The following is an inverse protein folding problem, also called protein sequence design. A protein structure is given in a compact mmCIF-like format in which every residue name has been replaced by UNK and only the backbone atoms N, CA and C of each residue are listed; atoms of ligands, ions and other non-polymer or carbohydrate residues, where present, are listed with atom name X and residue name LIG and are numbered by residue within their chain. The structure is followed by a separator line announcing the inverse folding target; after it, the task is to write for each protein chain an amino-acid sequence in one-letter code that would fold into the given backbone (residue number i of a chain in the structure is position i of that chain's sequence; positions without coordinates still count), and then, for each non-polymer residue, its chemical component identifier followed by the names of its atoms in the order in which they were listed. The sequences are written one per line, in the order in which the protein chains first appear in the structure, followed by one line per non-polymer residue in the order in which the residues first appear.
data_IF_410030266891
#
_entry.id   IF_410030266891
#
_cell.length_a   1.000
_cell.length_b   1.000
_cell.length_c   1.000
_cell.angle_alpha   90.00
_cell.angle_beta   90.00
_cell.angle_gamma   90.00
#
_symmetry.space_group_name_H-M   'P 1'
#
loop_
_entity.id
_entity.type
_entity.pdbx_description
1 polymer ?
#
# COMPACT_ATOMS: atom_id res chain seq x y z
N UNK A 1 -19.49 -1.05 9.51
CA UNK A 1 -18.51 -0.16 10.29
C UNK A 1 -17.19 -0.53 10.08
N UNK A 2 -15.98 -0.16 10.31
CA UNK A 2 -14.85 -0.25 10.76
C UNK A 2 -14.68 -1.32 11.88
N UNK A 3 -13.85 -2.63 12.05
CA UNK A 3 -13.23 -2.13 13.23
C UNK A 3 -12.09 -2.10 13.27
N UNK A 4 -11.27 -0.77 13.94
CA UNK A 4 -10.30 -0.02 13.64
C UNK A 4 -8.81 -1.06 14.04
N UNK A 5 -9.71 -1.64 15.47
CA UNK A 5 -8.78 -2.52 16.03
C UNK A 5 -8.48 -3.58 15.82
N UNK A 6 -9.35 -4.68 15.19
CA UNK A 6 -8.83 -5.80 14.49
C UNK A 6 -8.01 -5.53 12.89
N UNK A 7 -8.25 -4.27 12.04
CA UNK A 7 -7.26 -3.89 11.28
C UNK A 7 -6.23 -3.51 11.76
N UNK A 8 -6.07 -2.59 12.04
CA UNK A 8 -4.94 -2.01 12.76
C UNK A 8 -3.90 -3.21 13.41
N UNK A 9 -3.98 -4.44 14.08
CA UNK A 9 -3.54 -5.57 14.59
C UNK A 9 -3.63 -6.70 13.84
N UNK A 10 -4.44 -6.95 12.97
CA UNK A 10 -4.28 -8.15 11.78
C UNK A 10 -3.34 -7.54 10.52
N UNK A 11 -2.83 -6.13 10.60
CA UNK A 11 -2.12 -5.62 9.49
C UNK A 11 -0.61 -6.12 9.56
N UNK A 12 0.37 -6.43 9.18
CA UNK A 12 1.60 -6.35 9.28
C UNK A 12 2.07 -5.53 8.89
N UNK A 13 3.00 -4.56 9.28
CA UNK A 13 3.77 -3.34 8.78
C UNK A 13 4.93 -3.41 9.07
N UNK A 14 5.52 -3.21 8.13
CA UNK A 14 7.36 -2.91 8.06
C UNK A 14 7.90 -1.77 6.99
N UNK A 15 8.93 -1.36 7.69
CA UNK A 15 9.70 0.01 6.93
C UNK A 15 11.11 -0.82 7.04
N UNK A 16 11.67 -0.43 5.43
CA UNK A 16 12.99 -1.49 4.45
C UNK A 16 14.00 -0.34 4.01
N UNK A 17 15.51 -0.72 4.37
CA UNK A 17 16.22 -0.22 3.57
C UNK A 17 16.22 -0.86 2.00
N UNK A 18 16.63 -0.08 0.70
CA UNK A 18 16.43 -0.69 -0.52
C UNK A 18 17.70 -2.06 -0.60
N UNK A 19 18.71 -2.35 0.68
CA UNK A 19 19.11 -3.36 0.63
C UNK A 19 18.85 -4.60 1.03
N UNK A 20 18.19 -4.12 2.48
CA UNK A 20 17.10 -5.17 2.57
C UNK A 20 15.41 -5.84 1.76
N UNK A 21 15.65 -4.91 1.12
CA UNK A 21 14.58 -5.28 -0.11
C UNK A 21 14.77 -6.20 -1.38
N UNK A 22 16.30 -6.24 -1.62
CA UNK A 22 16.79 -6.95 -2.90
C UNK A 22 17.44 -8.10 -1.69
N UNK A 23 17.21 -8.61 -1.06
CA UNK A 23 18.07 -9.21 -0.61
C UNK A 23 16.85 -10.76 -0.33
N UNK A 24 15.46 -10.07 -0.04
CA UNK A 24 14.30 -11.24 -0.15
C UNK A 24 13.99 -11.34 -1.79
N UNK A 25 14.35 -10.67 -2.29
CA UNK A 25 14.07 -11.13 -3.69
C UNK A 25 15.74 -11.88 -4.22
N UNK A 26 16.64 -11.72 -4.19
CA UNK A 26 17.88 -12.51 -4.22
C UNK A 26 18.50 -13.43 -3.42
N UNK A 27 18.01 -14.75 -2.96
CA UNK A 27 18.20 -15.70 -2.56
C UNK A 27 19.11 -16.59 -3.27
N UNK A 28 19.65 -15.92 -4.45
CA UNK A 28 20.44 -16.94 -5.30
C UNK A 28 21.59 -15.46 -6.30
N UNK A 29 22.34 -14.86 -5.97
CA UNK A 29 23.82 -14.53 -6.26
C UNK A 29 24.09 -13.31 -5.45
N UNK A 30 25.17 -13.86 -4.51
CA UNK A 30 26.59 -13.11 -3.81
C UNK A 30 27.01 -12.21 -4.86
N UNK A 31 27.11 -10.84 -4.64
CA UNK A 31 28.04 -10.25 -3.77
C UNK A 31 27.63 -8.76 -3.01
N UNK A 32 28.75 -8.53 -1.95
CA UNK A 32 28.49 -7.86 -1.06
C UNK A 32 28.93 -6.05 -1.69
N UNK A 33 27.83 -5.06 -1.14
CA UNK A 33 28.17 -3.74 -1.97
C UNK A 33 28.73 -3.16 -0.07
N UNK A 34 29.45 -2.27 -0.34
CA UNK A 34 29.56 -1.04 1.05
C UNK A 34 28.68 -0.34 1.32
N UNK A 35 28.72 0.48 2.45
CA UNK A 35 27.85 1.59 2.87
C UNK A 35 28.56 2.87 2.54
N UNK A 36 27.67 3.44 1.60
CA UNK A 36 27.86 4.79 1.45
C UNK A 36 26.58 5.21 0.96
N UNK A 37 26.41 6.56 1.82
CA UNK A 37 25.25 7.65 1.17
C UNK A 37 23.72 6.99 0.42
N UNK A 38 23.08 6.86 1.52
CA UNK A 38 21.36 6.60 0.86
C UNK A 38 20.87 7.82 0.49
N UNK A 39 20.63 7.30 -1.25
CA UNK A 39 20.34 8.69 -2.26
C UNK A 39 18.56 8.78 -1.76
N UNK A 40 17.96 9.27 -2.33
CA UNK A 40 16.41 9.94 -2.95
C UNK A 40 15.81 8.61 -3.32
N UNK A 41 15.13 7.85 -2.66
CA UNK A 41 14.87 6.14 -3.50
C UNK A 41 14.75 4.87 -2.50
N UNK A 42 15.51 5.10 -1.92
CA UNK A 42 16.07 3.48 -0.79
C UNK A 42 15.53 3.32 -0.04
N UNK A 43 14.52 3.71 0.33
CA UNK A 43 13.41 2.89 1.28
C UNK A 43 12.46 2.33 0.59
N UNK A 44 12.00 1.19 1.44
CA UNK A 44 10.56 0.67 1.01
C UNK A 44 9.50 0.75 2.82
N UNK A 45 8.66 0.48 2.04
CA UNK A 45 7.26 -0.20 3.05
C UNK A 45 6.88 -1.61 2.59
N UNK A 46 6.17 -2.51 3.74
CA UNK A 46 5.71 -3.87 3.13
C UNK A 46 4.45 -3.55 4.49
N UNK A 47 4.04 -4.53 3.46
CA UNK A 47 2.08 -4.62 4.34
C UNK A 47 1.77 -5.84 3.82
N UNK A 48 1.38 -6.40 4.86
CA UNK A 48 0.64 -7.86 4.69
C UNK A 48 -0.73 -8.05 5.47
N UNK A 49 -1.92 -8.51 4.97
CA UNK A 49 -2.82 -9.04 5.37
C UNK A 49 -3.19 -10.28 4.37
N UNK A 50 -4.16 -11.19 5.29
CA UNK A 50 -5.22 -12.46 4.83
C UNK A 50 -6.18 -11.84 4.65
N UNK A 51 -6.82 -12.80 3.74
CA UNK A 51 -8.38 -12.34 3.12
C UNK A 51 -8.49 -13.99 3.01
N UNK A 52 -9.78 -14.12 3.22
CA UNK A 52 -10.21 -15.32 4.09
C UNK A 52 -11.25 -15.93 2.30
N UNK A 53 -10.05 -16.00 1.41
CA UNK A 53 -10.70 -15.93 -0.23
C UNK A 53 -9.44 -16.28 -0.64
N UNK A 54 -9.41 -17.78 -1.59
CA UNK A 54 -8.34 -17.93 -2.74
C UNK A 54 -7.53 -17.51 -3.75
N UNK A 55 -6.30 -17.37 -3.86
CA UNK A 55 -5.44 -16.23 -4.49
C UNK A 55 -6.00 -16.19 -6.02
N UNK A 56 -6.30 -16.95 -6.39
CA UNK A 56 -7.18 -16.44 -7.61
C UNK A 56 -8.24 -15.62 -7.64
N UNK A 57 -8.93 -15.47 -6.57
CA UNK A 57 -10.34 -14.37 -6.61
C UNK A 57 -9.58 -13.08 -6.27
N UNK A 58 -8.43 -13.35 -5.34
CA UNK A 58 -7.85 -11.86 -4.86
C UNK A 58 -6.82 -11.24 -6.27
N UNK A 59 -6.49 -12.46 -6.57
CA UNK A 59 -5.38 -11.60 -7.79
C UNK A 59 -6.61 -11.15 -8.76
N UNK A 60 -7.45 -11.39 -9.44
CA UNK A 60 -8.75 -10.88 -10.09
C UNK A 60 -9.17 -9.26 -9.97
N UNK A 61 -9.50 -9.35 -8.32
CA UNK A 61 -9.63 -7.94 -8.16
C UNK A 61 -8.38 -7.24 -7.62
N UNK A 62 -7.27 -7.34 -7.90
CA UNK A 62 -6.25 -6.62 -8.36
C UNK A 62 -5.25 -6.22 -9.32
N UNK A 63 -5.98 -7.07 -10.07
CA UNK A 63 -5.39 -7.22 -11.87
C UNK A 63 -6.20 -7.10 -13.12
N UNK A 64 -7.39 -7.40 -12.88
CA UNK A 64 -8.75 -6.77 -13.51
C UNK A 64 -9.30 -5.43 -13.46
N UNK A 65 -9.25 -4.20 -14.81
CA UNK A 65 -9.36 -3.07 -14.31
C UNK A 65 -10.99 -2.53 -13.90
N UNK A 66 -11.71 -3.82 -14.53
CA UNK A 66 -12.97 -3.67 -13.89
C UNK A 66 -13.31 -3.48 -12.48
N UNK A 67 -12.94 -4.49 -12.49
CA UNK A 67 -12.65 -4.86 -10.58
C UNK A 67 -11.96 -3.52 -9.44
N UNK A 68 -10.88 -3.84 -10.00
CA UNK A 68 -9.85 -2.26 -9.22
C UNK A 68 -10.75 -1.49 -9.36
N UNK A 69 -11.72 -0.67 -10.39
CA UNK A 69 -12.49 0.23 -10.59
C UNK A 69 -13.83 0.72 -9.23
N UNK A 70 -13.90 -0.75 -9.16
CA UNK A 70 -15.11 -0.92 -7.74
C UNK A 70 -14.44 -0.68 -6.49
N UNK A 71 -13.02 -0.87 -6.02
CA UNK A 71 -12.39 -0.23 -5.02
C UNK A 71 -11.69 0.21 -4.49
N UNK A 72 -10.90 0.74 -5.77
CA UNK A 72 -9.86 1.31 -5.65
C UNK A 72 -10.14 2.67 -6.64
N UNK A 73 -9.92 2.84 -7.97
CA UNK A 73 -10.37 3.64 -8.95
C UNK A 73 -10.40 3.11 -9.96
N UNK A 74 -11.16 3.88 -11.23
CA UNK A 74 -11.27 3.83 -12.28
C UNK A 74 -10.13 3.53 -12.98
N UNK A 75 -9.47 2.80 -13.68
CA UNK A 75 -8.27 1.95 -14.44
C UNK A 75 -8.55 1.76 -15.86
N UNK A 76 -7.77 2.85 -16.51
CA UNK A 76 -7.16 2.76 -17.84
C UNK A 76 -6.40 2.58 -18.34
N UNK A 77 -6.24 1.89 -19.93
CA UNK A 77 -4.55 1.06 -19.99
C UNK A 77 -4.81 -0.31 -20.34
N UNK A 78 -3.43 -0.64 -20.22
CA UNK A 78 -3.41 -2.13 -20.04
C UNK A 78 -2.90 -2.82 -18.83
N UNK A 79 -3.15 -4.21 -18.20
CA UNK A 79 -3.06 -4.31 -16.69
C UNK A 79 -1.85 -5.52 -17.87
N UNK A 80 -1.14 -5.83 -18.68
CA UNK A 80 0.11 -7.40 -19.00
C UNK A 80 1.43 -6.51 -18.69
N UNK A 81 2.35 -7.52 -18.72
CA UNK A 81 3.55 -7.20 -18.52
C UNK A 81 3.88 -5.93 -20.11
N UNK A 82 4.69 -5.06 -19.81
CA UNK A 82 5.02 -4.10 -20.58
C UNK A 82 3.79 -3.01 -20.89
N UNK A 83 2.74 -3.68 -20.38
CA UNK A 83 1.05 -2.48 -20.65
C UNK A 83 1.73 -1.24 -19.99
N UNK A 84 1.34 0.16 -20.46
CA UNK A 84 1.21 0.83 -19.67
C UNK A 84 -0.11 1.27 -19.16
N UNK A 85 -0.90 2.19 -17.71
CA UNK A 85 -2.16 2.26 -17.30
C UNK A 85 -1.67 3.17 -16.26
N UNK A 86 -2.85 3.82 -16.29
CA UNK A 86 -3.48 4.80 -15.53
C UNK A 86 -4.93 4.76 -14.31
N UNK A 87 -4.42 5.04 -13.07
CA UNK A 87 -5.59 5.03 -11.85
C UNK A 87 -6.17 6.41 -11.72
N UNK A 88 -6.98 6.56 -11.98
CA UNK A 88 -7.41 8.14 -11.79
C UNK A 88 -7.83 8.86 -10.38
N UNK A 89 -6.94 9.85 -10.33
CA UNK A 89 -6.53 10.34 -8.79
C UNK A 89 -5.25 9.72 -8.37
N UNK A 90 -4.42 9.21 -8.65
CA UNK A 90 -3.82 7.86 -7.70
C UNK A 90 -2.50 7.97 -8.58
N UNK A 91 -1.89 7.36 -9.28
CA UNK A 91 -1.14 7.03 -10.56
C UNK A 91 -0.93 6.85 -11.70
N UNK A 92 -0.07 7.06 -12.29
CA UNK A 92 0.36 6.61 -13.70
C UNK A 92 1.25 5.22 -13.35
N UNK A 93 1.17 4.06 -14.64
CA UNK A 93 2.61 3.02 -14.38
C UNK A 93 2.81 2.45 -15.64
N UNK A 94 3.93 1.72 -15.35
CA UNK A 94 3.80 0.63 -16.65
C UNK A 94 3.81 -0.92 -15.49
N UNK A 95 3.30 -2.27 -16.22
CA UNK A 95 3.50 -2.87 -15.76
C UNK A 95 4.95 -3.49 -15.97
N UNK A 96 5.45 -4.41 -14.81
CA UNK A 96 7.12 -4.59 -14.86
C UNK A 96 6.66 -5.98 -15.15
N UNK A 97 5.83 -6.74 -14.17
CA UNK A 97 6.03 -8.16 -13.99
C UNK A 97 4.65 -8.58 -13.74
N UNK A 98 3.97 -10.06 -14.27
CA UNK A 98 2.36 -10.39 -14.28
C UNK A 98 2.54 -11.70 -14.12
N UNK A 99 2.72 -12.24 -13.11
CA UNK A 99 2.89 -13.96 -12.97
C UNK A 99 1.42 -14.41 -12.24
N UNK A 100 0.43 -14.67 -12.95
CA UNK A 100 -1.30 -14.99 -12.03
C UNK A 100 -0.87 -16.35 -11.28
N UNK A 101 -1.32 -16.71 -10.52
CA UNK A 101 -1.96 -15.72 -9.57
C UNK A 101 -1.38 -15.17 -8.60
N UNK A 102 0.47 -14.88 -8.62
CA UNK A 102 1.25 -15.03 -7.68
C UNK A 102 2.24 -13.41 -7.35
N UNK A 103 2.06 -12.79 -8.36
CA UNK A 103 2.96 -11.59 -8.65
C UNK A 103 2.47 -10.68 -9.78
N UNK A 104 1.97 -9.47 -9.27
CA UNK A 104 2.07 -8.33 -9.93
C UNK A 104 2.94 -7.01 -9.41
N UNK A 105 3.78 -6.74 -10.57
CA UNK A 105 4.52 -5.53 -9.83
C UNK A 105 4.40 -4.82 -11.11
N UNK A 106 4.32 -3.04 -10.49
CA UNK A 106 3.93 -2.02 -11.75
C UNK A 106 4.73 -0.80 -10.79
N UNK A 107 5.21 0.12 -12.14
CA UNK A 107 5.64 1.50 -11.25
C UNK A 107 4.64 2.11 -11.03
N UNK A 108 4.99 2.94 -9.90
CA UNK A 108 3.82 4.02 -9.25
C UNK A 108 3.95 5.17 -9.45
N UNK A 109 3.78 6.07 -10.23
CA UNK A 109 3.71 7.37 -10.21
C UNK A 109 5.11 8.76 -10.40
N UNK A 110 5.75 6.98 -10.95
CA UNK A 110 7.27 7.64 -11.39
C UNK A 110 8.00 6.25 -11.68
N UNK A 111 9.03 6.17 -12.59
CA UNK A 111 10.03 5.40 -12.50
C UNK A 111 10.91 4.14 -11.53
N UNK A 112 11.07 5.17 -10.68
CA UNK A 112 11.61 4.46 -9.55
C UNK A 112 10.48 4.08 -8.20
N UNK A 113 9.68 4.36 -8.70
CA UNK A 113 8.82 3.64 -7.23
C UNK A 113 8.12 2.67 -8.05
N UNK A 114 8.14 1.67 -7.45
CA UNK A 114 7.60 0.33 -8.23
C UNK A 114 6.52 -0.25 -6.67
N UNK A 115 5.77 -0.72 -6.77
CA UNK A 115 4.88 -1.70 -6.11
C UNK A 115 4.52 -2.66 -6.75
N UNK A 116 4.62 -3.56 -5.76
CA UNK A 116 4.77 -5.31 -5.83
C UNK A 116 3.32 -5.89 -4.86
N UNK A 117 2.59 -6.27 -5.79
CA UNK A 117 2.08 -7.60 -5.20
C UNK A 117 2.23 -8.49 -4.89
N UNK A 118 2.03 -9.75 -4.02
CA UNK A 118 2.80 -10.65 -3.93
C UNK A 118 1.14 -11.50 -3.21
N UNK A 119 0.77 -12.89 -3.90
CA UNK A 119 -0.15 -13.38 -3.19
C UNK A 119 0.79 -15.09 -3.18
N UNK A 120 0.04 -15.37 -1.94
CA UNK A 120 0.31 -16.95 -1.72
C UNK A 120 -0.54 -17.47 -0.78
N UNK A 121 -1.08 -18.70 -0.90
CA UNK A 121 -1.92 -19.25 -0.26
C UNK A 121 -1.58 -19.63 1.09
N UNK A 122 -2.49 -19.80 2.39
CA UNK A 122 -1.92 -20.21 4.17
C UNK A 122 -1.92 -21.93 3.69
N UNK A 123 -2.51 -22.53 4.83
CA UNK A 123 -2.64 -24.02 5.04
C UNK A 123 -3.92 -23.68 5.36
N UNK A 124 -4.68 -22.70 5.53
CA UNK A 124 -6.25 -23.17 5.20
C UNK A 124 -6.61 -22.47 3.91
N UNK A 125 -5.94 -22.19 2.82
CA UNK A 125 -6.24 -22.15 1.77
C UNK A 125 -6.72 -20.55 1.45
N UNK A 126 -6.27 -19.50 2.07
CA UNK A 126 -6.82 -18.04 2.20
C UNK A 126 -5.38 -17.64 1.69
N UNK A 127 -5.77 -16.31 1.10
CA UNK A 127 -4.65 -15.40 0.76
C UNK A 127 -4.09 -14.62 1.44
N UNK A 128 -2.49 -14.69 1.94
CA UNK A 128 -1.85 -13.82 2.14
C UNK A 128 -1.54 -12.83 0.83
N UNK A 129 -1.68 -11.96 1.24
CA UNK A 129 -1.60 -10.66 0.38
C UNK A 129 -0.06 -10.10 0.82
N UNK A 130 0.94 -9.72 0.13
CA UNK A 130 2.21 -9.03 0.55
C UNK A 130 2.74 -7.84 -0.28
N UNK A 131 1.67 -6.55 -0.18
CA UNK A 131 1.94 -5.75 -0.99
C UNK A 131 3.67 -5.13 -0.45
N UNK A 132 4.38 -4.44 -1.60
CA UNK A 132 5.85 -3.48 -1.23
C UNK A 132 5.95 -2.57 -2.24
N UNK A 133 6.15 -1.59 -1.74
CA UNK A 133 6.29 0.04 -2.08
C UNK A 133 8.14 0.22 -2.02
N UNK A 134 8.50 0.21 -2.94
CA UNK A 134 9.99 0.34 -2.75
C UNK A 134 10.05 1.97 -3.57
N UNK A 135 11.30 2.50 -3.80
CA UNK A 135 11.60 3.71 -4.40
C UNK A 135 11.54 5.25 -3.54
N UNK A 136 11.13 5.03 -2.05
CA UNK A 136 10.35 6.16 -1.78
C UNK A 136 11.13 6.75 -0.77
N UNK A 137 11.29 7.91 -0.27
CA UNK A 137 12.45 8.54 0.49
C UNK A 137 11.68 8.06 1.84
N UNK A 138 13.12 8.66 2.44
CA UNK A 138 12.75 8.18 4.11
C UNK A 138 11.89 8.06 4.84
N UNK A 139 10.41 9.12 4.94
CA UNK A 139 9.43 9.81 5.24
C UNK A 139 8.52 8.60 4.63
N UNK A 140 8.80 8.36 3.45
CA UNK A 140 7.56 7.47 2.49
C UNK A 140 6.46 6.93 2.75
N UNK A 141 6.94 5.85 4.23
CA UNK A 141 5.85 4.91 4.77
C UNK A 141 5.32 5.72 5.33
N UNK A 142 5.33 7.18 5.97
CA UNK A 142 4.20 7.51 6.46
C UNK A 142 3.63 8.51 5.41
N UNK A 143 4.08 8.94 3.81
CA UNK A 143 3.55 9.62 3.06
C UNK A 143 1.96 8.46 2.41
N UNK A 144 2.58 7.10 2.64
CA UNK A 144 2.29 5.88 1.57
C UNK A 144 1.43 5.03 2.17
N UNK A 145 2.08 4.55 3.41
CA UNK A 145 1.70 3.52 3.90
C UNK A 145 0.42 3.92 4.40
N UNK A 146 -0.18 4.96 4.87
CA UNK A 146 -1.51 4.99 5.22
C UNK A 146 -3.06 4.88 3.77
N UNK A 147 -2.51 5.15 3.19
CA UNK A 147 -3.10 5.32 1.71
C UNK A 147 -3.35 3.93 1.31
N UNK A 148 -2.33 2.82 1.53
CA UNK A 148 -2.11 1.53 0.94
C UNK A 148 -3.35 0.62 2.27
N UNK A 149 -3.10 0.85 3.16
CA UNK A 149 -4.53 0.59 4.60
C UNK A 149 -5.70 0.91 4.07
N UNK A 150 -5.78 2.28 3.99
CA UNK A 150 -7.00 2.20 3.14
C UNK A 150 -7.40 1.48 1.66
N UNK A 151 -6.58 1.63 0.98
CA UNK A 151 -7.20 0.77 -0.17
C UNK A 151 -7.38 -0.75 -0.04
N UNK A 152 -6.21 -1.32 1.24
CA UNK A 152 -6.44 -2.81 1.54
C UNK A 152 -8.08 -2.91 2.36
N UNK A 153 -8.24 -1.87 3.31
CA UNK A 153 -9.84 -2.22 3.64
C UNK A 153 -10.78 -1.92 2.67
N UNK A 154 -10.86 -0.98 1.92
CA UNK A 154 -11.26 -1.13 0.49
C UNK A 154 -12.07 -2.42 -0.38
N UNK A 155 -10.64 -2.86 -0.66
CA UNK A 155 -10.47 -4.09 -0.89
C UNK A 155 -11.26 -5.46 -0.26
N UNK A 156 -10.84 -5.54 0.78
CA UNK A 156 -11.84 -6.53 2.11
C UNK A 156 -13.22 -5.91 1.79
N UNK A 157 -13.60 -5.09 1.80
CA UNK A 157 -15.15 -4.56 1.37
C UNK A 157 -15.56 -5.12 0.33
N UNK A 158 -15.03 -5.04 -0.85
CA UNK A 158 -15.17 -5.51 -2.22
C UNK A 158 -15.39 -7.16 -1.96
N UNK A 159 -14.64 -7.53 -1.72
CA UNK A 159 -14.47 -9.36 -2.21
C UNK A 159 -15.26 -9.84 -0.89
N UNK A 160 -15.72 -8.96 0.28
CA UNK A 160 -16.88 -9.54 1.59
C UNK A 160 -18.43 -9.11 0.59
N UNK A 161 -18.31 -9.15 -0.39
CA UNK A 161 -19.52 -8.69 -1.55
C UNK A 161 -20.20 -7.03 -0.98
N UNK A 162 -19.44 -6.07 -0.01
CA UNK A 162 -19.96 -4.91 0.18
C UNK A 162 -19.39 -3.58 -1.05
N UNK A 163 -20.49 -3.98 -1.91
CA UNK A 163 -20.82 -3.47 -3.04
C UNK A 163 -20.73 -1.79 -2.96
N UNK A 164 -20.34 -1.03 -2.59
CA UNK A 164 -21.14 0.55 -2.50
C UNK A 164 -20.63 0.91 -4.12
N UNK A 165 -21.97 1.74 -4.15
CA UNK A 165 -22.12 2.39 -5.24
C UNK A 165 -21.54 3.70 -5.34
N UNK A 166 -20.84 3.94 -4.28
CA UNK A 166 -20.10 5.34 -4.36
C UNK A 166 -18.75 4.84 -3.25
N UNK A 167 -17.58 4.30 -4.13
CA UNK A 167 -16.55 3.89 -3.44
C UNK A 167 -15.91 5.33 -3.04
N UNK A 168 -15.79 6.07 -3.69
CA UNK A 168 -15.19 7.72 -3.24
C UNK A 168 -15.65 8.09 -1.99
N UNK A 169 -17.00 7.95 -2.40
CA UNK A 169 -17.92 8.50 -0.92
C UNK A 169 -17.50 7.33 0.62
N UNK A 170 -17.64 6.17 0.49
CA UNK A 170 -16.76 5.51 1.45
C UNK A 170 -15.76 6.30 1.47
N UNK A 171 -14.72 6.26 1.09
CA UNK A 171 -13.65 6.82 1.81
C UNK A 171 -13.10 7.72 1.79
N UNK A 172 -14.38 9.21 1.89
CA UNK A 172 -14.38 10.50 2.72
C UNK A 172 -14.84 10.09 3.64
N UNK A 173 -15.25 9.30 4.14
CA UNK A 173 -16.53 8.81 5.29
C UNK A 173 -15.74 9.62 5.98
N UNK A 174 -16.43 9.76 7.30
CA UNK A 174 -15.66 10.09 8.97
C UNK A 174 -15.25 8.55 9.74
N UNK A 175 -15.58 7.78 9.24
CA UNK A 175 -15.26 6.02 9.26
C UNK A 175 -13.37 6.37 9.42
N UNK A 176 -13.71 6.39 7.68
CA UNK A 176 -12.11 5.99 6.83
C UNK A 176 -10.76 6.98 7.43
N UNK A 177 -11.48 8.35 7.47
CA UNK A 177 -10.81 9.45 8.00
C UNK A 177 -10.26 8.91 9.27
N UNK A 178 -11.02 8.45 10.20
CA UNK A 178 -10.42 8.35 11.84
C UNK A 178 -9.90 6.86 11.62
N UNK A 179 -9.95 5.88 10.56
CA UNK A 179 -9.17 4.46 10.28
C UNK A 179 -7.72 5.35 9.70
N UNK A 180 -7.90 5.94 9.13
CA UNK A 180 -6.57 6.95 8.50
C UNK A 180 -5.71 7.23 9.77
N UNK A 181 -6.34 8.22 10.60
CA UNK A 181 -5.68 8.80 11.57
C UNK A 181 -4.76 7.65 12.38
N UNK A 182 -5.81 6.67 13.03
CA UNK A 182 -4.72 5.61 13.61
C UNK A 182 -3.93 5.10 12.78
N UNK A 183 -4.39 4.71 10.82
CA UNK A 183 -3.10 4.17 10.53
C UNK A 183 -1.70 5.30 10.09
N UNK A 184 -1.81 6.18 10.11
CA UNK A 184 -0.92 7.48 10.05
C UNK A 184 0.27 6.73 11.72
N UNK A 185 -0.38 6.79 12.67
CA UNK A 185 0.12 6.62 13.73
C UNK A 185 1.00 4.97 13.97
N UNK A 186 0.64 4.23 13.10
CA UNK A 186 1.09 3.05 13.00
C UNK A 186 1.98 2.86 12.26
N UNK A 187 2.13 3.45 11.24
CA UNK A 187 3.13 3.53 10.04
C UNK A 187 4.33 4.79 11.24
N UNK A 188 3.68 5.73 11.49
CA UNK A 188 4.61 5.99 12.76
C UNK A 188 5.68 5.13 13.63
N UNK A 189 5.34 4.74 13.96
CA UNK A 189 5.62 3.59 15.11
C UNK A 189 6.87 2.22 14.41
N UNK A 190 6.21 2.37 13.23
CA UNK A 190 6.93 1.37 12.76
C UNK A 190 7.98 2.11 11.81
N UNK A 191 7.78 3.13 11.56
CA UNK A 191 9.20 3.83 11.09
C UNK A 191 10.26 4.11 12.11
N UNK A 192 9.75 4.28 13.39
CA UNK A 192 10.88 4.47 14.40
C UNK A 192 11.44 3.12 14.83
N UNK A 193 10.48 2.10 14.62
CA UNK A 193 10.89 0.56 15.09
C UNK A 193 11.92 -0.01 14.34
N UNK A 194 11.70 0.62 12.77
CA UNK A 194 13.23 0.51 11.86
C UNK A 194 14.33 1.27 11.82
N UNK A 195 14.20 2.03 12.84
CA UNK A 195 15.54 3.12 13.13
C UNK A 195 15.86 4.00 11.57
N UNK A 196 14.76 4.38 10.80
CA UNK A 196 14.72 4.82 9.28
C UNK A 196 14.82 6.31 9.64
N UNK A 197 13.81 6.60 10.99
CA UNK A 197 13.26 7.63 11.07
C UNK A 197 12.58 7.95 12.67
N UNK A 198 12.78 9.44 13.28
CA UNK A 198 12.17 9.83 14.33
C UNK A 198 10.91 10.48 14.08
N UNK A 199 9.99 10.13 15.04
CA UNK A 199 8.48 10.86 15.44
C UNK A 199 8.67 12.21 14.64
N UNK A 200 9.39 13.14 15.44
CA UNK A 200 9.86 15.05 15.04
C UNK A 200 10.23 14.88 13.71
N UNK A 201 10.82 14.03 12.95
CA UNK A 201 11.61 14.27 11.91
C UNK A 201 10.50 13.86 10.41
N UNK A 202 9.24 13.65 11.08
CA UNK A 202 8.17 12.78 10.54
C UNK A 202 6.90 14.04 10.26
N UNK A 203 7.31 15.04 11.12
CA UNK A 203 5.99 15.98 11.35
C UNK A 203 5.37 16.67 10.31
N UNK A 204 6.23 16.49 9.36
CA UNK A 204 5.78 17.26 7.57
C UNK A 204 4.58 16.01 7.21
N UNK A 205 5.29 15.24 6.99
CA UNK A 205 4.72 13.92 6.07
C UNK A 205 3.45 13.09 6.99
N UNK A 206 3.41 13.37 8.43
CA UNK A 206 2.06 12.71 9.17
C UNK A 206 1.27 14.17 8.63
N UNK A 207 1.68 15.31 8.90
CA UNK A 207 0.50 16.90 8.60
C UNK A 207 0.34 16.36 7.38
N UNK A 208 0.88 16.30 6.15
CA UNK A 208 0.68 15.99 4.52
C UNK A 208 -0.68 14.76 4.44
N UNK A 209 0.00 13.94 4.88
CA UNK A 209 -0.81 12.69 5.01
C UNK A 209 -2.18 12.85 5.45
N UNK A 210 -2.60 13.50 6.69
CA UNK A 210 -3.60 13.65 7.72
C UNK A 210 -4.58 14.76 6.76
N UNK A 211 -3.97 15.55 6.27
CA UNK A 211 -4.72 17.00 5.00
C UNK A 211 -5.21 15.92 4.06
N UNK A 212 -4.48 14.99 3.38
CA UNK A 212 -4.73 14.18 2.18
C UNK A 212 -6.00 13.22 2.95
N UNK A 213 -5.75 12.40 3.76
CA UNK A 213 -6.39 11.39 4.11
C UNK A 213 -8.19 11.17 5.05
N UNK A 214 -7.93 12.83 5.91
CA UNK A 214 -8.48 12.89 6.75
C UNK A 214 -8.94 14.33 7.07
N UNK A 215 -9.30 15.14 6.06
CA UNK A 215 -9.03 16.39 5.85
C UNK A 215 -10.40 17.15 6.80
N UNK A 216 -11.51 16.20 7.06
CA UNK A 216 -12.39 17.10 8.25
C UNK A 216 -11.75 17.06 9.67
N UNK A 217 -11.10 15.97 9.86
CA UNK A 217 -10.98 15.41 11.51
C UNK A 217 -9.36 16.99 11.46
N UNK A 218 -8.91 17.04 10.43
CA UNK A 218 -7.76 18.36 10.84
C UNK A 218 -8.14 19.48 10.46
N UNK A 219 -9.35 19.84 9.88
CA UNK A 219 -10.13 20.88 9.94
C UNK A 219 -10.00 21.90 11.39
N UNK A 220 -9.55 23.28 11.82
CA UNK A 220 -9.54 23.81 12.94
C UNK A 220 -11.37 23.85 12.67
N UNK A 221 -12.10 24.02 14.35
CA UNK A 221 -12.97 23.97 14.61
C UNK A 221 -13.33 25.81 14.39
N UNK A 222 -14.26 26.16 12.92
CA UNK A 222 -14.87 27.26 13.34
C UNK A 222 -15.39 27.55 14.39
N UNK A 223 -14.85 28.91 14.98
CA UNK A 223 -15.54 29.08 16.84
C UNK A 223 -16.64 30.18 15.95
#
# INVERSE_FOLDING_TARGET
MIDIADRLTATYREVRTATETSESAASERSATPRPEEASAGEYGLVLRRRFPHPPETVWQAVTEADRIGRWLAPVTGELRAGGSFHVADQADGTVLECVPPHLFAVTWGGETCVVTVRLAADEAGDTVLELVHTGVPRDGAVRHGPGWDVAIASLERFLAGDTDEDPAGWRSSTEVQTFAQHSVSAWVRATEASGVSTAENLTDAIHDCLRRLAPDLTRPSSA
#
